data_IF_931925500233
#
_entry.id   IF_931925500233
#
_cell.length_a   1.000
_cell.length_b   1.000
_cell.length_c   1.000
_cell.angle_alpha   90.00
_cell.angle_beta   90.00
_cell.angle_gamma   90.00
#
_symmetry.space_group_name_H-M   'P 1'
#
loop_
_entity.id
_entity.type
_entity.pdbx_description
1 polymer ?
#
# COMPACT_ATOMS: atom_id res chain seq x y z
N UNK A 1 7.39 39.74 -31.08
CA UNK A 1 8.24 38.67 -31.04
C UNK A 1 7.81 37.46 -29.95
N UNK A 2 6.93 35.73 -30.36
CA UNK A 2 5.57 35.70 -29.38
C UNK A 2 6.62 34.12 -29.01
N UNK A 3 6.81 34.13 -27.80
CA UNK A 3 7.83 32.98 -27.43
C UNK A 3 7.34 31.56 -27.40
N UNK A 4 7.40 30.58 -28.67
CA UNK A 4 6.84 29.34 -27.80
C UNK A 4 7.30 28.24 -27.13
N UNK A 5 7.12 27.98 -26.02
CA UNK A 5 7.64 26.72 -24.98
C UNK A 5 6.81 25.88 -25.29
N UNK A 6 7.80 24.67 -25.64
CA UNK A 6 7.55 23.30 -26.00
C UNK A 6 7.94 22.48 -24.65
N UNK A 7 6.60 22.13 -23.97
CA UNK A 7 7.53 21.23 -22.95
C UNK A 7 6.77 19.05 -24.13
N UNK A 8 8.10 18.91 -23.83
CA UNK A 8 8.17 17.51 -23.89
C UNK A 8 8.03 16.75 -23.08
N UNK A 9 6.33 16.59 -22.80
CA UNK A 9 6.57 15.00 -21.69
C UNK A 9 6.51 13.96 -22.64
N UNK A 10 7.20 13.14 -22.03
CA UNK A 10 7.80 11.85 -22.03
C UNK A 10 7.13 11.17 -20.98
N UNK A 11 5.79 10.39 -21.18
CA UNK A 11 4.84 10.03 -20.12
C UNK A 11 5.42 8.94 -19.79
N UNK A 12 5.97 8.12 -20.63
CA UNK A 12 6.41 6.62 -20.83
C UNK A 12 7.09 5.74 -20.51
N UNK A 13 8.62 6.36 -19.69
CA UNK A 13 9.82 5.09 -18.97
C UNK A 13 10.24 5.13 -17.68
N UNK A 14 9.38 5.77 -17.04
CA UNK A 14 9.62 5.44 -15.51
C UNK A 14 8.17 5.33 -14.62
N UNK A 15 7.85 3.75 -14.98
CA UNK A 15 7.07 3.60 -13.66
C UNK A 15 8.02 2.52 -12.62
N UNK A 16 8.47 3.55 -11.94
CA UNK A 16 8.73 3.90 -10.68
C UNK A 16 7.71 2.62 -9.50
N UNK A 17 8.71 1.22 -9.12
CA UNK A 17 7.58 0.48 -8.56
C UNK A 17 6.69 1.25 -7.51
N UNK A 18 5.52 2.02 -7.37
CA UNK A 18 5.64 2.75 -6.29
C UNK A 18 4.71 2.11 -5.25
N UNK A 19 5.82 1.38 -4.74
CA UNK A 19 5.06 0.65 -3.77
C UNK A 19 5.42 1.53 -2.28
N UNK A 20 4.71 2.25 -2.18
CA UNK A 20 4.25 2.93 -1.13
C UNK A 20 3.87 2.55 0.33
N UNK A 21 4.03 2.75 1.58
CA UNK A 21 2.91 3.22 2.35
C UNK A 21 1.89 3.95 2.00
N UNK A 22 0.68 3.82 2.55
CA UNK A 22 -0.42 4.53 2.68
C UNK A 22 -1.15 4.95 3.80
N UNK A 23 -1.76 6.05 4.12
CA UNK A 23 -2.48 6.30 5.12
C UNK A 23 -4.09 5.50 5.31
N UNK A 24 -4.29 5.53 6.66
CA UNK A 24 -5.70 5.04 7.35
C UNK A 24 -6.47 4.37 6.10
N UNK A 25 -7.06 5.67 5.58
CA UNK A 25 -7.98 5.48 4.38
C UNK A 25 -7.52 4.97 2.58
N UNK A 26 -6.09 4.74 2.90
CA UNK A 26 -5.44 4.57 1.14
C UNK A 26 -5.30 5.62 0.14
N UNK A 27 -5.74 6.84 0.99
CA UNK A 27 -5.99 8.11 0.11
C UNK A 27 -4.66 8.90 -0.17
N UNK A 28 -3.40 8.31 0.42
CA UNK A 28 -2.71 9.71 0.53
C UNK A 28 -0.89 8.52 1.20
N UNK A 29 -0.06 8.54 0.48
CA UNK A 29 1.15 8.22 0.93
C UNK A 29 1.66 8.34 1.83
N UNK A 30 1.92 7.55 2.97
CA UNK A 30 2.44 8.00 4.46
C UNK A 30 4.01 6.98 3.81
N UNK A 31 5.61 7.61 5.16
CA UNK A 31 6.37 7.25 4.62
C UNK A 31 6.62 5.55 5.66
N UNK A 32 5.36 5.74 6.53
CA UNK A 32 5.53 4.27 7.66
C UNK A 32 3.95 4.52 7.76
N UNK A 33 3.08 2.83 8.08
CA UNK A 33 2.47 2.80 8.73
C UNK A 33 2.29 1.68 9.41
N UNK A 34 1.76 1.22 10.43
CA UNK A 34 1.37 0.65 11.94
C UNK A 34 0.18 -0.18 11.77
N UNK A 35 -0.29 -1.33 12.07
CA UNK A 35 -1.53 -1.76 11.88
C UNK A 35 -1.36 -3.23 12.98
N UNK A 36 -1.78 -2.63 13.98
CA UNK A 36 -2.33 -3.71 15.54
C UNK A 36 -3.56 -4.40 15.19
N UNK A 37 -3.77 -5.48 14.62
CA UNK A 37 -4.99 -6.02 14.67
C UNK A 37 -5.21 -7.31 15.59
N UNK A 38 -5.98 -7.15 16.93
CA UNK A 38 -6.53 -8.24 17.87
C UNK A 38 -7.12 -9.47 17.41
N UNK A 39 -6.62 -10.27 18.33
CA UNK A 39 -6.90 -11.68 18.11
C UNK A 39 -8.63 -11.54 18.00
N UNK A 40 -9.52 -12.21 17.32
CA UNK A 40 -11.28 -12.24 16.97
C UNK A 40 -11.22 -10.52 16.64
N UNK A 41 -10.56 -9.81 15.85
CA UNK A 41 -11.06 -8.70 15.41
C UNK A 41 -10.75 -8.74 14.17
N UNK A 42 -11.74 -8.52 13.19
CA UNK A 42 -11.64 -7.91 11.58
C UNK A 42 -10.72 -6.61 11.16
N UNK A 43 -11.07 -5.44 12.37
CA UNK A 43 -10.42 -4.26 12.37
C UNK A 43 -9.37 -3.95 13.13
N UNK A 44 -8.18 -3.43 12.86
CA UNK A 44 -7.27 -3.41 13.56
C UNK A 44 -7.30 -2.00 14.40
N UNK A 45 -6.14 -1.59 15.00
CA UNK A 45 -5.76 -0.21 15.21
C UNK A 45 -5.16 0.73 14.67
N UNK A 46 -4.73 1.43 13.99
CA UNK A 46 -3.69 1.89 12.94
C UNK A 46 -2.97 2.94 13.39
N UNK A 47 -1.57 3.48 13.09
CA UNK A 47 -0.80 4.73 13.17
C UNK A 47 0.03 5.03 12.19
N UNK A 48 0.28 6.18 11.43
CA UNK A 48 1.17 6.70 10.68
C UNK A 48 1.71 8.05 10.47
N UNK A 49 2.72 8.26 10.34
CA UNK A 49 3.24 9.44 10.47
C UNK A 49 2.21 10.35 10.39
N UNK A 50 1.23 10.56 9.34
CA UNK A 50 0.32 11.90 9.41
C UNK A 50 -0.40 11.98 10.83
N UNK A 51 -0.27 10.48 11.62
CA UNK A 51 -1.26 10.73 13.00
C UNK A 51 -0.95 10.32 13.83
N UNK A 52 0.89 10.97 14.16
CA UNK A 52 1.66 9.84 14.92
C UNK A 52 1.57 9.62 16.26
N UNK A 53 0.58 10.48 16.83
CA UNK A 53 0.34 10.14 18.37
C UNK A 53 -0.81 9.61 18.84
N UNK A 54 -1.28 9.27 17.75
CA UNK A 54 -3.16 8.33 17.99
C UNK A 54 -3.19 7.17 17.08
N UNK A 55 -3.70 5.82 18.38
CA UNK A 55 -3.84 4.66 17.16
C UNK A 55 -5.67 5.21 17.25
N UNK A 56 -5.71 5.22 15.57
CA UNK A 56 -7.14 5.38 15.22
C UNK A 56 -7.89 3.74 14.69
N UNK A 57 -9.17 4.02 14.55
CA UNK A 57 -9.51 2.54 14.06
C UNK A 57 -9.63 2.74 12.34
N UNK A 58 -9.11 1.33 12.03
CA UNK A 58 -8.84 1.21 11.08
C UNK A 58 -9.87 1.33 10.03
N UNK A 59 -9.54 1.97 8.69
CA UNK A 59 -10.60 2.58 7.80
C UNK A 59 -11.07 1.07 6.89
N UNK A 60 -11.03 -0.01 7.08
CA UNK A 60 -11.95 -1.21 6.76
C UNK A 60 -11.56 -2.38 7.57
N UNK A 61 -11.85 -3.61 7.27
CA UNK A 61 -11.67 -5.07 7.58
C UNK A 61 -9.85 -5.16 6.80
N UNK A 62 -9.19 -6.20 7.91
CA UNK A 62 -8.14 -6.61 6.84
C UNK A 62 -7.75 -7.47 6.13
N UNK A 63 -8.85 -7.99 5.84
CA UNK A 63 -9.45 -9.08 5.02
C UNK A 63 -9.94 -7.80 3.05
N UNK A 64 -10.10 -7.23 3.44
CA UNK A 64 -11.26 -6.46 2.44
C UNK A 64 -10.07 -6.29 1.20
N UNK A 65 -10.37 -6.10 -0.12
CA UNK A 65 -9.49 -5.79 -1.30
C UNK A 65 -9.12 -4.51 -1.13
N UNK A 66 -9.85 -3.55 -0.74
CA UNK A 66 -9.48 -2.37 -1.04
C UNK A 66 -10.06 -1.49 0.32
N UNK A 67 -10.19 -0.11 0.33
CA UNK A 67 -10.42 0.73 1.67
C UNK A 67 -9.83 1.02 2.89
N UNK A 68 -8.45 0.61 2.89
CA UNK A 68 -7.44 0.68 3.82
C UNK A 68 -5.89 0.43 3.48
N UNK A 69 -5.07 1.14 4.15
CA UNK A 69 -3.58 1.19 3.85
C UNK A 69 -3.14 0.04 3.22
N UNK A 70 -3.16 -1.40 3.99
CA UNK A 70 -2.06 -2.32 3.54
C UNK A 70 -2.85 -3.32 2.03
N UNK A 71 -4.04 -3.14 2.16
CA UNK A 71 -4.74 -3.53 0.95
C UNK A 71 -4.23 -2.28 -0.55
N UNK A 72 -4.23 -1.29 -0.03
CA UNK A 72 -3.20 -0.19 -0.88
C UNK A 72 -2.03 -0.53 -1.74
N UNK A 73 -1.08 -0.64 -0.62
CA UNK A 73 0.39 -0.76 -0.18
C UNK A 73 0.43 -2.04 -1.43
N UNK A 74 -0.12 -2.96 -1.19
CA UNK A 74 -0.18 -4.41 -1.80
C UNK A 74 -0.77 -4.70 -3.22
N UNK A 75 -1.78 -3.64 -3.18
CA UNK A 75 -2.17 -4.12 -4.32
C UNK A 75 -1.74 -4.33 -6.23
N UNK A 76 -0.17 -3.96 -6.36
CA UNK A 76 0.58 -3.99 -7.15
C UNK A 76 0.99 -5.49 -7.30
N UNK A 77 1.46 -6.32 -5.44
CA UNK A 77 1.93 -7.29 -5.40
C UNK A 77 1.29 -8.38 -5.65
N UNK A 78 -0.03 -8.23 -4.91
CA UNK A 78 -1.20 -9.15 -5.16
C UNK A 78 -2.05 -8.92 -6.88
N UNK A 79 -1.74 -7.90 -7.49
CA UNK A 79 -2.55 -7.82 -9.05
C UNK A 79 -2.06 -8.45 -9.92
N UNK A 80 -2.35 -8.51 -11.25
CA UNK A 80 -2.29 -8.63 -12.34
C UNK A 80 -1.74 -7.80 -13.26
N UNK A 81 -0.12 -7.32 -13.08
CA UNK A 81 0.37 -6.12 -12.99
C UNK A 81 1.41 -6.88 -14.18
N UNK A 82 1.27 -7.73 -15.01
CA UNK A 82 1.79 -8.05 -16.20
C UNK A 82 3.09 -8.17 -16.26
N UNK A 83 3.72 -9.38 -14.97
CA UNK A 83 4.52 -8.77 -14.48
C UNK A 83 6.03 -7.92 -14.49
N UNK A 84 5.25 -6.77 -14.51
CA UNK A 84 5.97 -5.49 -14.13
C UNK A 84 6.89 -5.48 -12.72
N UNK A 85 6.19 -6.06 -11.81
CA UNK A 85 6.29 -5.90 -10.06
C UNK A 85 6.93 -7.09 -10.14
N UNK A 86 8.39 -6.89 -9.40
CA UNK A 86 8.97 -7.97 -8.68
C UNK A 86 8.71 -7.68 -7.00
N UNK A 87 8.48 -9.05 -6.44
CA UNK A 87 8.28 -9.22 -4.88
C UNK A 87 9.22 -10.89 -4.73
N UNK A 88 9.17 -10.30 -3.29
CA UNK A 88 9.86 -11.93 -2.68
C UNK A 88 8.30 -11.80 -1.32
N UNK A 89 8.02 -13.24 -1.07
CA UNK A 89 7.11 -13.37 -0.17
C UNK A 89 8.00 -14.20 0.74
N UNK A 90 8.44 -14.18 2.08
CA UNK A 90 8.94 -14.83 2.95
C UNK A 90 8.17 -15.33 4.46
N UNK A 91 7.99 -16.25 4.40
CA UNK A 91 7.09 -17.02 5.84
C UNK A 91 8.39 -18.34 6.74
N UNK A 92 8.27 -18.32 8.07
CA UNK A 92 9.14 -19.04 8.64
C UNK A 92 8.16 -20.34 8.43
N UNK A 93 6.99 -20.50 8.53
CA UNK A 93 6.50 -21.90 8.13
C UNK A 93 6.65 -22.54 7.20
N UNK A 94 6.85 -23.84 6.97
CA UNK A 94 7.28 -24.54 5.60
C UNK A 94 5.36 -24.70 4.99
N UNK A 95 5.32 -24.70 3.40
CA UNK A 95 4.66 -24.42 2.62
C UNK A 95 4.55 -25.82 2.91
N UNK A 96 2.85 -25.64 2.46
CA UNK A 96 2.19 -27.18 2.68
C UNK A 96 1.49 -27.74 3.40
N UNK A 97 1.87 -26.69 4.83
CA UNK A 97 1.23 -27.17 6.44
C UNK A 97 -0.14 -27.01 6.13
N UNK A 98 -1.65 -28.51 6.47
CA UNK A 98 -2.71 -27.74 6.80
C UNK A 98 -2.90 -27.02 7.91
N UNK A 99 -4.08 -25.52 7.82
CA UNK A 99 -4.38 -25.12 8.81
C UNK A 99 -5.35 -25.97 9.92
#
# INVERSE_FOLDING_TARGET
MRTVLIFLVLPNIISSQNAKCKNNNAQQDADWAILYKGPTQDRGKFLALDVPENWVNGAATVTDRAGHSFAATLADVAGNNNNAVKFLAYNNVPPGRPN
#
